data_IF_392216857154
#
_entry.id   IF_392216857154
#
_cell.length_a   1.000
_cell.length_b   1.000
_cell.length_c   1.000
_cell.angle_alpha   90.00
_cell.angle_beta   90.00
_cell.angle_gamma   90.00
#
_symmetry.space_group_name_H-M   'P 1'
#
loop_
_entity.id
_entity.type
_entity.pdbx_description
1 polymer ?
#
# COMPACT_ATOMS: atom_id res chain seq x y z
N UNK A 1 -5.28 5.26 15.94
CA UNK A 1 -5.69 4.14 15.36
C UNK A 1 -6.37 4.12 13.59
N UNK A 2 -6.06 3.45 12.87
CA UNK A 2 -6.71 3.28 11.26
C UNK A 2 -8.04 3.40 11.27
N UNK A 3 -8.49 4.70 10.38
CA UNK A 3 -9.87 4.57 9.55
C UNK A 3 -9.96 4.25 8.61
N UNK A 4 -10.71 3.40 8.19
CA UNK A 4 -10.97 2.75 6.75
C UNK A 4 -12.37 3.02 6.28
N UNK A 5 -12.25 3.54 4.91
CA UNK A 5 -13.85 3.81 4.25
C UNK A 5 -14.17 2.37 3.43
N UNK A 6 -15.26 1.78 3.75
CA UNK A 6 -15.55 0.26 3.29
C UNK A 6 -16.38 0.66 1.92
N UNK A 7 -16.03 0.53 1.03
CA UNK A 7 -16.86 1.19 -0.20
C UNK A 7 -17.10 -0.26 -0.87
N UNK A 8 -18.89 -0.16 -1.12
CA UNK A 8 -19.38 -0.75 -2.14
C UNK A 8 -19.25 -0.63 -3.80
N UNK A 9 -19.40 -1.50 -4.44
CA UNK A 9 -18.91 -0.96 -5.91
C UNK A 9 -19.94 -1.89 -6.70
N UNK A 10 -20.75 -1.52 -7.66
CA UNK A 10 -21.66 -2.38 -8.59
C UNK A 10 -21.74 -2.46 -9.91
N UNK A 11 -21.14 -3.37 -10.84
CA UNK A 11 -21.05 -2.80 -12.36
C UNK A 11 -22.08 -2.70 -12.78
N UNK A 12 -22.10 -1.54 -13.40
CA UNK A 12 -23.63 -0.70 -14.13
C UNK A 12 -23.53 -1.80 -15.45
N UNK A 13 -22.39 -2.07 -16.31
CA UNK A 13 -22.67 -2.65 -17.85
C UNK A 13 -21.50 -3.63 -18.13
N UNK A 14 -21.64 -4.49 -19.40
CA UNK A 14 -20.53 -5.41 -19.43
C UNK A 14 -21.44 -6.96 -19.21
N UNK A 15 -20.65 -7.76 -19.14
CA UNK A 15 -21.17 -9.06 -18.79
C UNK A 15 -21.57 -9.23 -17.30
N UNK A 16 -20.98 -8.96 -16.41
CA UNK A 16 -20.78 -9.24 -15.17
C UNK A 16 -21.61 -7.92 -14.55
N UNK A 17 -22.84 -7.12 -15.21
CA UNK A 17 -23.14 -6.44 -14.89
C UNK A 17 -24.38 -6.90 -13.67
N UNK A 18 -24.73 -5.53 -12.61
CA UNK A 18 -25.21 -5.93 -11.37
C UNK A 18 -24.69 -7.02 -10.52
N UNK A 19 -23.61 -7.44 -10.25
CA UNK A 19 -22.79 -8.02 -9.63
C UNK A 19 -21.51 -6.85 -8.83
N UNK A 20 -21.71 -7.09 -7.50
CA UNK A 20 -21.08 -6.37 -6.37
C UNK A 20 -19.81 -7.03 -5.91
N UNK A 21 -18.95 -6.07 -5.60
CA UNK A 21 -17.98 -6.41 -4.90
C UNK A 21 -17.66 -4.73 -3.84
N UNK A 22 -16.67 -5.13 -2.60
CA UNK A 22 -16.27 -4.18 -1.73
C UNK A 22 -14.55 -4.54 -1.74
N UNK A 23 -14.03 -2.80 -1.50
CA UNK A 23 -12.88 -2.94 -1.00
C UNK A 23 -12.66 -1.47 -0.28
N UNK A 24 -11.83 -1.65 1.25
CA UNK A 24 -11.83 -0.55 1.85
C UNK A 24 -10.43 0.29 1.53
N UNK A 25 -10.51 1.43 1.99
CA UNK A 25 -9.76 2.77 1.76
C UNK A 25 -9.14 3.47 3.23
N UNK A 26 -7.96 3.42 3.05
CA UNK A 26 -7.07 4.16 4.47
C UNK A 26 -7.81 5.33 4.19
N UNK A 27 -8.40 6.37 5.52
CA UNK A 27 -8.85 7.50 5.44
C UNK A 27 -8.36 8.25 6.37
N UNK A 28 -7.48 7.85 7.46
CA UNK A 28 -6.65 8.07 8.45
C UNK A 28 -5.69 7.04 9.41
N UNK A 29 -4.79 7.41 9.86
CA UNK A 29 -3.82 6.77 10.64
C UNK A 29 -2.77 5.58 9.76
N UNK A 30 -2.89 4.92 10.68
CA UNK A 30 -1.35 3.96 9.73
C UNK A 30 0.16 4.59 9.57
N UNK A 31 1.10 3.82 8.96
CA UNK A 31 2.26 4.26 8.91
C UNK A 31 2.36 5.76 7.60
N UNK A 32 2.85 6.85 8.79
CA UNK A 32 3.50 8.06 7.71
C UNK A 32 4.38 8.20 7.60
N UNK A 33 4.62 8.93 6.67
CA UNK A 33 5.92 9.65 6.20
C UNK A 33 6.31 10.51 7.00
N UNK A 34 7.67 11.08 6.34
CA UNK A 34 8.40 11.52 7.13
C UNK A 34 8.01 12.94 7.42
N UNK A 35 6.76 13.69 7.03
CA UNK A 35 6.24 14.77 7.01
C UNK A 35 4.73 14.15 7.76
N UNK A 36 4.44 13.26 8.51
CA UNK A 36 3.37 12.86 9.57
C UNK A 36 2.39 12.86 8.55
N UNK A 37 2.04 12.54 7.35
CA UNK A 37 0.98 12.68 6.37
C UNK A 37 0.99 10.85 6.24
N UNK A 38 -0.11 10.22 6.53
CA UNK A 38 -0.53 8.83 6.32
C UNK A 38 -0.42 8.64 4.54
N UNK A 39 0.48 7.40 4.60
CA UNK A 39 0.57 6.96 3.77
C UNK A 39 -0.32 5.97 2.89
N UNK A 40 -1.08 5.56 3.59
CA UNK A 40 -2.13 4.89 3.16
C UNK A 40 -3.57 5.85 2.79
N UNK A 41 -3.24 7.00 3.59
CA UNK A 41 -4.25 8.13 3.08
C UNK A 41 -3.95 8.88 2.05
N UNK A 42 -2.86 8.64 1.16
CA UNK A 42 -2.39 9.87 0.16
C UNK A 42 -2.33 8.44 -0.92
N UNK A 43 -2.31 7.22 -1.08
CA UNK A 43 -2.78 6.14 -2.15
C UNK A 43 -4.53 6.53 -2.15
N UNK A 44 -5.16 6.27 -1.31
CA UNK A 44 -6.46 6.59 -1.48
C UNK A 44 -7.12 7.73 -1.73
N UNK A 45 -6.41 8.94 -1.30
CA UNK A 45 -6.58 9.74 -2.14
C UNK A 45 -5.96 10.10 -3.75
N UNK A 46 -5.22 9.71 -3.91
CA UNK A 46 -5.10 9.52 -5.96
C UNK A 46 -5.94 8.79 -6.76
N UNK A 47 -6.51 7.72 -5.23
CA UNK A 47 -7.68 6.28 -6.67
C UNK A 47 -8.90 7.39 -6.24
N UNK A 48 -9.36 8.06 -5.44
CA UNK A 48 -10.65 8.84 -4.87
C UNK A 48 -10.31 9.80 -6.33
N UNK A 49 -9.18 10.84 -6.30
CA UNK A 49 -8.74 11.65 -7.77
C UNK A 49 -8.78 11.19 -9.22
N UNK A 50 -8.65 9.83 -9.10
CA UNK A 50 -8.79 9.11 -10.54
C UNK A 50 -10.46 8.76 -10.44
N UNK A 51 -11.04 8.30 -9.38
CA UNK A 51 -12.38 7.65 -10.32
C UNK A 51 -13.22 8.96 -10.58
N UNK A 52 -13.09 10.46 -9.41
CA UNK A 52 -13.96 11.44 -9.58
C UNK A 52 -13.50 12.11 -11.54
N UNK A 53 -11.97 11.89 -11.16
CA UNK A 53 -11.84 12.37 -13.05
C UNK A 53 -12.40 11.77 -14.00
N UNK A 54 -12.56 10.09 -13.63
CA UNK A 54 -12.94 9.62 -14.82
C UNK A 54 -14.58 9.62 -14.84
N UNK A 55 -15.21 9.90 -13.63
CA UNK A 55 -16.62 9.93 -13.86
C UNK A 55 -16.97 11.22 -14.21
N UNK A 56 -16.83 12.23 -14.33
CA UNK A 56 -16.54 13.41 -15.06
C UNK A 56 -15.96 13.94 -16.41
N UNK A 57 -14.95 13.14 -16.26
CA UNK A 57 -14.58 13.28 -17.99
C UNK A 57 -13.56 14.05 -18.32
N UNK A 58 -12.63 14.31 -16.40
CA UNK A 58 -11.60 15.27 -16.33
C UNK A 58 -10.49 15.18 -17.18
N UNK A 59 -9.46 15.75 -17.76
CA UNK A 59 -7.63 15.04 -18.16
C UNK A 59 -7.17 15.30 -16.83
N UNK A 60 -6.19 14.34 -16.47
CA UNK A 60 -5.90 14.31 -14.89
C UNK A 60 -4.45 15.32 -15.29
N UNK A 61 -3.98 15.88 -16.59
CA UNK A 61 -3.23 16.65 -16.57
C UNK A 61 -3.73 18.54 -16.56
N UNK A 62 -5.05 18.49 -16.33
CA UNK A 62 -5.77 19.82 -16.77
C UNK A 62 -6.04 20.15 -14.91
N UNK A 63 -4.94 21.62 -14.84
CA UNK A 63 -5.10 22.06 -13.60
C UNK A 63 -5.69 23.19 -13.70
N UNK A 64 -6.59 23.46 -14.75
CA UNK A 64 -7.42 24.78 -14.59
C UNK A 64 -8.23 24.82 -13.05
N UNK A 65 -8.17 26.47 -12.80
CA UNK A 65 -9.33 26.27 -11.54
C UNK A 65 -10.56 25.86 -11.81
N UNK A 66 -11.21 25.15 -12.79
CA UNK A 66 -12.17 24.73 -13.28
C UNK A 66 -12.40 23.41 -13.15
N UNK A 67 -11.65 23.07 -13.29
CA UNK A 67 -11.02 21.25 -12.94
C UNK A 67 -10.73 21.09 -11.53
N UNK A 68 -9.83 21.97 -10.83
CA UNK A 68 -9.87 21.94 -9.75
C UNK A 68 -10.30 22.07 -8.91
N UNK A 69 -11.51 22.78 -8.96
CA UNK A 69 -12.83 22.89 -8.62
C UNK A 69 -13.92 21.65 -8.53
N UNK A 70 -13.72 21.53 -9.49
CA UNK A 70 -14.56 19.90 -9.50
C UNK A 70 -14.12 18.22 -9.06
N UNK A 71 -12.55 18.86 -8.66
CA UNK A 71 -11.88 17.65 -7.33
C UNK A 71 -12.56 17.73 -6.26
N UNK A 72 -12.33 18.89 -6.04
CA UNK A 72 -12.68 19.10 -4.92
C UNK A 72 -14.14 18.63 -3.86
N UNK A 73 -13.66 17.74 -2.86
CA UNK A 73 -15.14 16.88 -2.20
C UNK A 73 -15.06 18.08 -1.20
N UNK A 74 -16.68 18.33 -0.64
CA UNK A 74 -16.87 18.56 0.63
C UNK A 74 -17.12 17.70 1.75
N UNK A 75 -16.94 16.03 1.11
CA UNK A 75 -16.84 15.34 1.91
C UNK A 75 -16.57 14.01 1.63
N UNK A 76 -16.74 12.79 2.38
CA UNK A 76 -16.33 11.54 1.08
C UNK A 76 -17.55 11.19 0.60
N UNK A 77 -18.79 11.42 1.11
CA UNK A 77 -20.15 11.20 0.66
C UNK A 77 -20.34 12.09 -0.74
N UNK A 78 -19.73 12.66 -1.14
CA UNK A 78 -19.90 13.32 -2.36
C UNK A 78 -19.14 11.90 -3.93
N UNK A 79 -18.82 10.92 -3.16
CA UNK A 79 -17.93 9.95 -3.90
C UNK A 79 -19.11 8.88 -4.01
N UNK A 80 -20.18 9.11 -3.23
CA UNK A 80 -21.18 7.98 -3.38
C UNK A 80 -22.18 8.22 -4.74
N UNK A 81 -22.56 6.89 -5.70
CA UNK A 81 -23.44 6.94 -6.51
C UNK A 81 -22.83 7.84 -8.02
N UNK A 82 -20.99 7.90 -7.98
CA UNK A 82 -20.33 8.17 -9.21
C UNK A 82 -20.24 6.94 -9.94
N UNK A 83 -20.42 7.12 -11.28
CA UNK A 83 -19.94 5.97 -12.38
C UNK A 83 -19.03 6.37 -12.70
N UNK A 84 -17.79 5.46 -12.91
CA UNK A 84 -16.31 5.48 -13.84
C UNK A 84 -16.43 4.13 -14.42
N UNK A 85 -15.07 4.44 -15.19
CA UNK A 85 -14.43 3.22 -15.72
C UNK A 85 -13.04 2.72 -15.13
N UNK A 86 -13.50 1.52 -15.22
CA UNK A 86 -12.69 0.69 -14.27
C UNK A 86 -12.00 -0.62 -14.59
N UNK A 87 -10.22 -1.02 -14.26
CA UNK A 87 -10.24 -2.18 -15.00
C UNK A 87 -10.24 -3.30 -12.99
N UNK A 88 -10.56 -4.46 -13.04
CA UNK A 88 -11.21 -5.09 -11.86
C UNK A 88 -9.90 -6.09 -12.18
N UNK A 89 -9.22 -6.74 -10.73
CA UNK A 89 -8.78 -7.87 -10.48
C UNK A 89 -9.34 -8.77 -9.88
N UNK A 90 -8.89 -10.47 -10.02
CA UNK A 90 -9.09 -11.30 -9.01
C UNK A 90 -7.85 -11.46 -8.38
N UNK A 91 -7.83 -11.25 -7.10
CA UNK A 91 -6.85 -11.17 -6.27
C UNK A 91 -7.14 -12.89 -5.39
N UNK A 92 -5.76 -13.89 -5.28
CA UNK A 92 -6.12 -14.74 -5.04
C UNK A 92 -6.65 -14.97 -3.37
N UNK A 93 -7.25 -16.00 -2.90
CA UNK A 93 -6.80 -15.84 -1.53
C UNK A 93 -5.90 -16.39 -1.00
N UNK A 94 -5.59 -15.43 -0.04
CA UNK A 94 -4.59 -15.58 0.99
C UNK A 94 -4.74 -17.22 2.11
N UNK A 95 -6.00 -17.21 2.33
CA UNK A 95 -6.53 -18.18 3.07
C UNK A 95 -7.03 -19.07 2.58
N UNK A 96 -6.72 -20.35 2.48
CA UNK A 96 -7.35 -21.93 1.58
C UNK A 96 -9.15 -22.08 1.98
N UNK A 97 -9.38 -21.53 2.92
CA UNK A 97 -10.76 -21.15 3.43
C UNK A 97 -11.79 -20.32 3.09
N UNK A 98 -11.38 -19.27 1.82
CA UNK A 98 -11.73 -18.43 0.97
C UNK A 98 -11.61 -18.31 -0.46
N UNK A 99 -12.57 -18.08 -0.89
CA UNK A 99 -12.31 -17.66 -2.22
C UNK A 99 -11.77 -16.73 -2.77
N UNK A 100 -11.42 -16.42 -3.71
CA UNK A 100 -10.93 -15.06 -4.56
C UNK A 100 -11.03 -14.35 -4.33
N UNK A 101 -10.98 -12.91 -4.32
CA UNK A 101 -11.48 -11.90 -4.43
C UNK A 101 -11.14 -10.55 -5.51
N UNK A 102 -13.01 -10.05 -5.56
CA UNK A 102 -12.50 -8.76 -6.34
C UNK A 102 -12.50 -7.58 -6.09
N UNK A 103 -11.44 -6.98 -6.68
CA UNK A 103 -10.84 -6.04 -6.30
C UNK A 103 -11.00 -4.77 -7.23
N UNK A 104 -10.52 -3.71 -7.04
CA UNK A 104 -10.44 -2.34 -7.88
C UNK A 104 -8.64 -2.54 -8.76
N UNK A 105 -8.63 -2.78 -9.83
CA UNK A 105 -6.93 -2.43 -10.14
C UNK A 105 -6.72 -1.27 -10.55
N UNK A 106 -7.56 -0.52 -11.49
CA UNK A 106 -6.98 0.84 -12.00
C UNK A 106 -8.54 1.55 -12.17
N UNK A 107 -8.37 2.62 -11.92
CA UNK A 107 -9.20 3.50 -12.80
C UNK A 107 -8.95 3.89 -13.80
N UNK A 108 -9.67 3.79 -15.37
CA UNK A 108 -9.57 3.95 -16.50
C UNK A 108 -9.78 5.98 -16.91
N UNK A 109 -9.29 6.67 -17.15
CA UNK A 109 -9.25 7.98 -17.50
C UNK A 109 -9.14 8.34 -19.02
N UNK A 110 -9.86 9.26 -19.37
CA UNK A 110 -10.23 10.28 -20.29
C UNK A 110 -9.17 9.89 -21.42
N UNK A 111 -8.12 9.91 -20.91
CA UNK A 111 -6.64 9.95 -22.07
C UNK A 111 -6.58 8.43 -22.72
N UNK A 112 -7.00 7.46 -22.39
CA UNK A 112 -6.72 6.00 -21.97
C UNK A 112 -7.74 5.74 -23.46
N UNK A 113 -7.54 5.34 -24.48
CA UNK A 113 -8.26 4.87 -25.45
C UNK A 113 -9.75 3.70 -25.25
N UNK A 114 -9.25 3.24 -23.88
CA UNK A 114 -10.58 2.12 -23.39
C UNK A 114 -11.93 2.64 -22.91
N UNK A 115 -11.41 4.04 -22.49
CA UNK A 115 -11.92 4.92 -21.70
C UNK A 115 -13.59 5.14 -22.51
N UNK A 116 -13.85 5.41 -23.31
CA UNK A 116 -14.92 5.67 -24.22
C UNK A 116 -15.78 4.80 -24.62
N UNK A 117 -14.67 3.25 -24.33
CA UNK A 117 -15.72 1.98 -25.00
C UNK A 117 -16.37 1.87 -23.55
N UNK A 118 -15.45 1.37 -22.65
CA UNK A 118 -15.91 0.91 -20.97
C UNK A 118 -17.13 2.08 -20.62
N UNK A 119 -17.48 3.16 -21.00
CA UNK A 119 -18.36 4.42 -20.42
C UNK A 119 -19.48 3.95 -21.49
N UNK A 120 -19.39 4.12 -22.77
CA UNK A 120 -20.31 3.74 -23.51
C UNK A 120 -21.16 1.88 -23.26
N UNK A 121 -20.48 1.15 -22.57
CA UNK A 121 -20.57 -0.09 -21.74
C UNK A 121 -20.80 -1.11 -22.87
N UNK A 122 -19.29 -1.15 -23.63
CA UNK A 122 -19.12 -2.01 -24.80
C UNK A 122 -18.00 -3.25 -23.48
N UNK A 123 -18.22 -4.44 -24.20
CA UNK A 123 -18.14 -5.40 -23.29
C UNK A 123 -16.01 -5.54 -23.96
N UNK A 124 -15.36 -4.90 -23.51
CA UNK A 124 -14.37 -5.25 -23.61
C UNK A 124 -13.57 -6.82 -23.22
N UNK A 125 -12.51 -7.28 -24.06
CA UNK A 125 -11.57 -8.60 -23.94
C UNK A 125 -10.38 -8.45 -22.67
N UNK A 126 -10.34 -9.67 -21.72
CA UNK A 126 -9.76 -9.14 -20.54
C UNK A 126 -8.32 -9.05 -20.78
N UNK A 127 -7.80 -7.62 -20.10
CA UNK A 127 -6.79 -7.10 -20.40
C UNK A 127 -5.59 -7.34 -19.30
N UNK A 128 -4.81 -8.41 -19.10
CA UNK A 128 -4.69 -8.28 -17.72
C UNK A 128 -3.46 -6.98 -17.49
N UNK A 129 -3.24 -6.36 -15.86
CA UNK A 129 -2.61 -5.68 -15.80
C UNK A 129 -0.91 -6.26 -15.39
N UNK A 130 0.15 -5.60 -15.80
CA UNK A 130 1.45 -6.39 -15.81
C UNK A 130 2.03 -5.78 -14.22
N UNK A 131 0.90 -4.98 -13.51
CA UNK A 131 1.31 -4.66 -11.85
C UNK A 131 1.32 -5.69 -10.85
N UNK A 132 2.66 -6.56 -10.53
CA UNK A 132 2.97 -7.48 -9.70
C UNK A 132 2.10 -7.77 -8.84
N UNK A 133 1.76 -9.17 -8.08
CA UNK A 133 0.70 -9.81 -7.29
C UNK A 133 1.04 -8.78 -6.48
N UNK A 134 0.21 -8.35 -5.42
CA UNK A 134 0.91 -7.96 -4.06
C UNK A 134 1.01 -8.94 -3.21
N UNK A 135 2.23 -8.80 -2.49
CA UNK A 135 2.57 -10.37 -1.92
C UNK A 135 1.50 -10.41 -0.66
N UNK A 136 1.08 -11.92 -0.49
CA UNK A 136 0.46 -11.97 0.58
C UNK A 136 0.79 -11.61 1.81
N UNK A 137 0.04 -11.02 2.59
CA UNK A 137 0.91 -10.48 4.30
C UNK A 137 1.29 -12.15 4.73
N UNK A 138 2.61 -12.13 4.85
CA UNK A 138 3.51 -13.22 5.75
C UNK A 138 2.33 -13.27 6.92
N UNK A 139 1.92 -14.29 7.37
CA UNK A 139 1.37 -14.78 8.88
C UNK A 139 2.76 -13.90 10.08
N UNK A 140 2.21 -13.40 10.66
CA UNK A 140 2.95 -13.02 11.77
C UNK A 140 3.83 -14.49 12.24
N UNK A 141 5.44 -14.15 11.87
CA UNK A 141 5.91 -15.49 12.86
C UNK A 141 5.88 -15.35 14.38
N UNK A 142 5.25 -16.79 14.50
CA UNK A 142 5.00 -16.86 15.63
C UNK A 142 5.93 -17.20 16.23
N UNK A 143 5.97 -15.85 17.14
CA UNK A 143 7.28 -16.15 18.61
C UNK A 143 7.51 -17.27 19.26
N UNK A 144 8.22 -17.84 19.05
CA UNK A 144 8.13 -19.12 19.83
C UNK A 144 8.29 -18.90 21.24
N UNK A 145 7.70 -19.41 22.35
CA UNK A 145 7.71 -19.12 23.87
C UNK A 145 9.18 -19.04 24.15
N UNK A 146 9.31 -18.46 25.43
CA UNK A 146 10.73 -18.43 26.07
C UNK A 146 10.59 -19.70 26.58
N UNK A 147 10.02 -20.39 26.78
CA UNK A 147 10.60 -21.47 27.69
C UNK A 147 10.65 -23.08 27.26
N UNK A 148 10.67 -22.77 26.03
CA UNK A 148 11.73 -23.62 25.15
C UNK A 148 12.90 -23.93 26.07
N UNK A 149 13.77 -23.44 26.17
CA UNK A 149 14.95 -23.48 26.98
C UNK A 149 15.47 -24.34 28.61
N UNK A 150 15.38 -25.17 28.22
CA UNK A 150 15.43 -26.27 29.93
C UNK A 150 16.63 -27.28 29.53
N UNK A 151 17.81 -27.01 29.32
CA UNK A 151 18.54 -27.98 30.09
C UNK A 151 18.91 -29.52 29.10
N UNK A 152 20.53 -28.34 28.96
CA UNK A 152 21.51 -30.06 28.55
C UNK A 152 22.81 -28.94 28.76
N UNK A 153 23.37 -29.61 30.23
CA UNK A 153 24.54 -29.88 30.74
C UNK A 153 26.17 -29.05 30.05
N UNK A 154 26.75 -28.29 30.40
CA UNK A 154 27.84 -27.75 30.11
C UNK A 154 29.01 -28.94 29.84
N UNK A 155 28.99 -29.54 29.05
CA UNK A 155 31.07 -30.47 29.00
C UNK A 155 32.22 -29.65 28.82
N UNK A 156 33.07 -30.11 29.79
CA UNK A 156 34.30 -29.23 30.06
C UNK A 156 35.08 -29.01 28.96
N UNK A 157 35.86 -28.18 28.69
CA UNK A 157 36.93 -27.81 27.56
C UNK A 157 37.79 -29.01 27.74
N UNK A 158 38.79 -29.21 26.77
CA UNK A 158 39.72 -30.21 26.97
C UNK A 158 40.70 -29.16 25.89
N UNK A 159 42.19 -29.06 26.54
CA UNK A 159 43.06 -28.68 26.13
C UNK A 159 43.73 -29.79 25.30
N UNK A 160 44.45 -29.29 23.58
CA UNK A 160 45.32 -29.99 23.41
C UNK A 160 45.94 -29.05 22.07
N UNK A 161 47.28 -29.43 21.89
CA UNK A 161 48.54 -28.45 21.72
C UNK A 161 48.58 -28.01 20.00
N UNK A 162 49.65 -26.64 20.35
CA UNK A 162 49.95 -26.12 19.14
C UNK A 162 50.85 -27.08 18.25
N UNK A 163 50.66 -27.05 16.62
CA UNK A 163 52.30 -26.86 16.19
C UNK A 163 51.29 -27.35 14.64
N UNK A 164 50.79 -25.63 13.80
CA UNK A 164 50.47 -25.18 12.68
C UNK A 164 50.39 -23.93 12.25
N UNK A 165 51.62 -23.37 11.90
CA UNK A 165 51.02 -22.47 11.27
C UNK A 165 51.70 -22.52 9.70
N UNK A 166 51.41 -21.11 8.82
CA UNK A 166 51.09 -20.07 8.72
C UNK A 166 50.03 -19.70 7.44
N UNK A 167 49.37 -18.91 7.28
CA UNK A 167 49.56 -17.83 6.31
C UNK A 167 48.20 -16.30 6.56
N UNK A 168 48.89 -15.71 6.50
CA UNK A 168 48.56 -14.24 7.01
C UNK A 168 47.68 -13.39 5.88
N UNK A 169 46.61 -12.65 6.79
CA UNK A 169 46.29 -11.65 6.27
C UNK A 169 46.11 -10.19 7.09
N UNK A 170 46.36 -9.28 6.95
CA UNK A 170 46.66 -8.10 8.35
C UNK A 170 45.01 -7.66 8.62
N UNK A 171 45.07 -7.01 9.95
CA UNK A 171 43.69 -6.62 10.20
C UNK A 171 43.68 -5.12 9.41
N UNK A 172 42.83 -4.69 9.06
CA UNK A 172 42.28 -3.11 8.96
C UNK A 172 42.01 -2.57 10.86
N UNK A 173 42.50 -1.59 10.97
CA UNK A 173 42.50 -0.87 12.59
C UNK A 173 41.69 -0.44 13.00
N UNK A 174 40.58 -0.09 14.03
CA UNK A 174 39.81 0.43 14.88
C UNK A 174 40.25 2.24 15.16
N UNK A 175 39.04 2.72 14.86
CA UNK A 175 39.31 4.51 14.60
C UNK A 175 37.79 4.85 15.00
N UNK A 176 37.53 6.09 16.09
CA UNK A 176 36.88 6.20 16.58
C UNK A 176 35.44 6.98 17.25
N UNK A 177 34.94 6.75 18.22
CA UNK A 177 33.80 7.83 18.36
C UNK A 177 34.15 9.21 18.54
N UNK A 178 33.29 10.19 17.99
CA UNK A 178 32.66 11.32 18.45
C UNK A 178 31.33 11.53 19.23
N UNK A 179 31.61 11.90 20.30
CA UNK A 179 31.42 13.05 21.30
C UNK A 179 29.98 13.17 21.14
N UNK A 180 28.66 12.96 22.05
CA UNK A 180 27.36 13.99 21.89
C UNK A 180 27.71 15.41 22.58
N UNK A 181 26.61 16.01 22.00
CA UNK A 181 26.47 17.28 22.09
C UNK A 181 24.71 17.61 22.47
N UNK A 182 24.57 18.72 22.83
CA UNK A 182 23.04 18.81 23.86
C UNK A 182 22.36 19.39 22.80
N UNK A 183 21.17 19.14 23.75
CA UNK A 183 19.60 19.66 23.38
C UNK A 183 19.41 21.38 23.35
N UNK A 184 19.08 21.17 22.31
CA UNK A 184 18.76 22.53 21.40
C UNK A 184 17.18 22.84 21.07
N UNK A 185 16.09 23.33 21.67
CA UNK A 185 14.77 23.99 21.79
C UNK A 185 14.41 23.85 20.54
N UNK A 186 13.41 23.46 20.23
CA UNK A 186 12.45 23.62 18.21
C UNK A 186 11.79 25.22 18.49
N UNK A 187 11.58 25.51 17.43
CA UNK A 187 10.94 26.97 17.14
C UNK A 187 9.39 27.20 17.66
N UNK A 188 8.78 28.16 18.19
CA UNK A 188 7.82 28.88 18.77
C UNK A 188 6.73 29.01 17.45
N UNK A 189 6.53 28.19 16.40
CA UNK A 189 5.32 28.50 15.73
C UNK A 189 3.97 27.51 15.42
N UNK A 190 4.40 26.81 16.52
CA UNK A 190 2.89 25.75 16.91
C UNK A 190 1.97 25.89 18.07
N UNK A 191 1.80 27.54 17.43
CA UNK A 191 0.42 27.63 18.31
C UNK A 191 -0.60 28.78 17.81
N UNK A 192 -1.34 28.49 16.37
CA UNK A 192 -2.83 29.38 15.76
C UNK A 192 -3.09 28.43 15.04
#
# INVERSE_FOLDING_TARGET
DVRLLDCEFTVVAGPHARRKFWQSFTVAGGKVDEQGVSIGWKISKGMFRAMIDSALGLDPKDMSEAAKAKRILRGLADLHGITFAAKLRIEPASDPRYGDSNRLDRVVLLGEPEYARIMAGEALPPAPSQRAPRPASAPPAAAAPAWANTGAPRAPVATAPAWATPAATPPAQPAPTPAQAPLATGPAWLNG
#
